data_IF_201839035752
#
_entry.id   IF_201839035752
#
_cell.length_a   1.000
_cell.length_b   1.000
_cell.length_c   1.000
_cell.angle_alpha   90.00
_cell.angle_beta   90.00
_cell.angle_gamma   90.00
#
_symmetry.space_group_name_H-M   'P 1'
#
loop_
_entity.id
_entity.type
_entity.pdbx_description
1 polymer ?
#
# COMPACT_ATOMS: atom_id res chain seq x y z
N UNK A 1 10.02 3.30 -7.49
CA UNK A 1 8.91 3.23 -8.87
C UNK A 1 7.54 2.95 -8.75
N UNK A 2 7.63 1.92 -8.31
CA UNK A 2 7.01 1.08 -8.30
C UNK A 2 5.47 1.59 -7.34
N UNK A 3 6.06 2.40 -6.27
CA UNK A 3 5.04 3.22 -5.03
C UNK A 3 4.50 4.44 -5.74
N UNK A 4 5.40 4.85 -6.65
CA UNK A 4 4.68 6.27 -6.74
C UNK A 4 3.55 6.22 -8.43
N UNK A 5 3.72 5.32 -8.83
CA UNK A 5 2.80 5.05 -10.08
C UNK A 5 1.24 4.34 -9.24
N UNK A 6 1.32 3.43 -8.45
CA UNK A 6 0.09 3.03 -7.44
C UNK A 6 -0.54 4.15 -6.54
N UNK A 7 0.21 5.31 -5.86
CA UNK A 7 -0.46 6.45 -5.54
C UNK A 7 -0.72 7.19 -7.37
N UNK A 8 -0.36 7.37 -7.74
CA UNK A 8 -0.85 7.83 -9.00
C UNK A 8 -2.50 7.52 -9.53
N UNK A 9 -2.81 6.39 -9.32
CA UNK A 9 -3.93 5.44 -10.07
C UNK A 9 -5.39 6.00 -8.81
N UNK A 10 -4.95 5.82 -7.41
CA UNK A 10 -5.77 5.87 -6.40
C UNK A 10 -6.40 7.34 -5.89
N UNK A 11 -6.17 8.00 -6.77
CA UNK A 11 -7.31 9.18 -7.12
C UNK A 11 -8.51 8.73 -8.02
N UNK A 12 -7.69 7.79 -8.59
CA UNK A 12 -9.13 7.35 -9.11
C UNK A 12 -9.97 6.69 -8.27
N UNK A 13 -9.94 6.11 -7.32
CA UNK A 13 -10.59 4.96 -6.36
C UNK A 13 -12.15 5.77 -5.62
N UNK A 14 -13.20 5.08 -5.82
CA UNK A 14 -14.43 5.99 -5.48
C UNK A 14 -14.53 6.55 -4.01
N UNK A 15 -14.84 7.97 -4.11
CA UNK A 15 -14.60 8.48 -2.48
C UNK A 15 -15.89 8.18 -1.67
N UNK A 16 -15.46 7.81 -0.11
CA UNK A 16 -16.21 7.37 0.69
C UNK A 16 -17.48 8.54 0.42
N UNK A 17 -18.79 8.26 0.79
CA UNK A 17 -19.91 9.20 1.05
C UNK A 17 -19.14 10.62 2.11
N UNK A 18 -19.78 11.98 1.32
CA UNK A 18 -19.54 12.95 1.87
C UNK A 18 -18.57 13.78 1.51
N UNK A 19 -17.11 13.10 0.57
CA UNK A 19 -16.32 13.43 0.11
C UNK A 19 -16.25 13.61 -1.29
N UNK A 20 -15.73 14.57 -1.90
CA UNK A 20 -15.09 15.10 -3.17
C UNK A 20 -14.21 15.31 -3.78
N UNK A 21 -13.50 15.26 -4.86
CA UNK A 21 -12.47 15.58 -4.98
C UNK A 21 -12.73 17.61 -5.64
N UNK A 22 -12.39 18.30 -5.99
CA UNK A 22 -12.42 19.52 -6.07
C UNK A 22 -11.51 20.23 -7.51
N UNK A 23 -10.58 18.77 -7.68
CA UNK A 23 -9.65 19.29 -8.89
C UNK A 23 -8.46 19.52 -8.74
N UNK A 24 -8.79 19.81 -7.27
CA UNK A 24 -6.81 20.33 -6.27
C UNK A 24 -6.86 19.57 -5.09
N UNK A 25 -8.45 19.54 -4.34
CA UNK A 25 -8.07 18.44 -2.60
C UNK A 25 -9.15 17.80 -2.70
N UNK A 26 -9.07 16.83 -1.91
CA UNK A 26 -10.66 16.47 -1.35
C UNK A 26 -11.05 17.36 -0.10
N UNK A 27 -12.32 17.28 -0.46
CA UNK A 27 -12.99 18.34 0.58
C UNK A 27 -14.10 17.23 1.07
N UNK A 28 -14.27 17.32 2.44
CA UNK A 28 -15.74 16.70 2.65
C UNK A 28 -17.05 17.77 2.98
N UNK A 29 -17.94 16.87 3.88
CA UNK A 29 -19.00 17.70 3.64
C UNK A 29 -19.29 19.51 4.26
N UNK A 30 -18.35 19.39 5.10
CA UNK A 30 -18.15 20.24 6.14
C UNK A 30 -17.51 21.46 6.04
N UNK A 31 -16.18 21.42 4.83
CA UNK A 31 -15.22 21.94 3.83
C UNK A 31 -13.92 21.71 4.71
N UNK A 32 -14.11 20.72 5.33
CA UNK A 32 -12.34 20.34 5.42
C UNK A 32 -11.55 19.71 4.32
N UNK A 33 -10.56 20.29 4.01
CA UNK A 33 -9.64 20.17 2.89
C UNK A 33 -8.51 19.41 3.13
N UNK A 34 -8.55 18.18 2.70
CA UNK A 34 -6.71 17.52 2.38
C UNK A 34 -5.92 16.86 1.28
N UNK A 35 -4.92 17.05 1.53
CA UNK A 35 -4.29 16.56 -0.04
C UNK A 35 -4.33 15.19 -0.49
N UNK A 36 -4.58 14.33 0.52
CA UNK A 36 -4.79 12.94 0.52
C UNK A 36 -6.23 12.32 0.35
N UNK A 37 -6.12 11.04 -0.52
CA UNK A 37 -7.60 10.53 -0.55
C UNK A 37 -8.20 10.07 0.85
N UNK A 38 -8.94 10.44 1.14
CA UNK A 38 -9.55 10.09 2.90
C UNK A 38 -9.29 8.42 3.06
N UNK A 39 -9.22 7.65 2.29
CA UNK A 39 -8.79 5.85 2.68
C UNK A 39 -7.46 5.84 2.31
N UNK A 40 -6.65 6.95 2.44
CA UNK A 40 -4.84 6.72 2.42
C UNK A 40 -4.43 6.01 3.40
N UNK A 41 -4.61 5.63 4.54
CA UNK A 41 -4.34 4.57 6.04
C UNK A 41 -4.70 3.13 5.58
N UNK A 42 -6.41 3.18 4.55
CA UNK A 42 -6.38 1.73 4.43
C UNK A 42 -5.54 1.53 3.41
N UNK A 43 -5.21 2.16 2.18
CA UNK A 43 -4.62 1.73 1.37
C UNK A 43 -2.87 1.59 1.19
N UNK A 44 -2.39 1.98 2.71
CA UNK A 44 -0.96 2.34 3.06
C UNK A 44 -1.15 0.75 3.93
N UNK A 45 -2.54 0.27 4.48
CA UNK A 45 -1.89 -0.95 5.06
C UNK A 45 -2.45 -2.12 4.32
N UNK A 46 -2.76 -2.29 3.09
CA UNK A 46 -3.14 -3.07 1.96
C UNK A 46 -1.73 -3.16 1.20
N UNK A 47 -0.79 -2.05 0.71
CA UNK A 47 0.31 -1.78 0.25
C UNK A 47 1.02 -2.72 0.95
N UNK A 48 1.52 -2.82 2.58
CA UNK A 48 2.35 -3.05 3.43
C UNK A 48 2.05 -4.47 3.80
N UNK A 49 0.75 -5.11 3.75
CA UNK A 49 -0.16 -6.44 4.04
C UNK A 49 0.82 -7.31 2.65
N UNK A 50 0.55 -6.76 1.64
CA UNK A 50 1.17 -7.44 -0.27
C UNK A 50 2.39 -7.47 0.19
N UNK A 51 3.37 -6.36 0.39
CA UNK A 51 4.99 -6.34 0.85
C UNK A 51 4.91 -7.77 1.97
N UNK A 52 4.75 -7.76 3.01
CA UNK A 52 4.72 -8.24 4.22
C UNK A 52 4.73 -10.02 3.63
N UNK A 53 3.48 -10.49 2.40
CA UNK A 53 3.21 -11.70 2.15
C UNK A 53 4.25 -11.85 0.74
N UNK A 54 4.65 -11.41 -0.15
CA UNK A 54 5.99 -11.29 -1.20
C UNK A 54 7.21 -12.04 -0.31
N UNK A 55 7.68 -11.11 0.94
CA UNK A 55 8.56 -11.46 1.47
C UNK A 55 8.48 -12.89 2.56
N UNK A 56 7.37 -13.17 2.86
CA UNK A 56 6.99 -14.56 3.69
C UNK A 56 7.21 -15.64 2.68
N UNK A 57 6.79 -15.21 1.56
CA UNK A 57 6.91 -16.34 -0.05
C UNK A 57 8.35 -16.73 -0.07
N UNK A 58 9.23 -15.57 0.00
CA UNK A 58 10.91 -15.84 -0.29
C UNK A 58 11.04 -16.41 0.94
N UNK A 59 11.24 -15.71 2.10
CA UNK A 59 11.23 -16.38 3.40
C UNK A 59 10.99 -18.07 3.28
N UNK A 60 9.93 -18.38 2.71
CA UNK A 60 9.57 -19.57 3.06
C UNK A 60 10.52 -20.35 1.62
N UNK A 61 10.70 -19.73 0.84
CA UNK A 61 11.31 -20.47 -0.28
C UNK A 61 12.52 -20.97 0.13
N UNK A 62 13.33 -20.00 1.07
CA UNK A 62 14.69 -20.21 1.41
C UNK A 62 14.96 -20.66 2.66
N UNK A 63 13.88 -21.08 3.50
CA UNK A 63 14.24 -22.29 4.35
C UNK A 63 14.00 -23.67 3.67
N UNK A 64 13.06 -23.85 2.69
CA UNK A 64 12.77 -25.47 1.73
C UNK A 64 14.00 -25.59 0.96
N UNK A 65 15.27 -24.51 0.65
CA UNK A 65 16.19 -24.99 -0.04
C UNK A 65 17.14 -25.80 1.04
N UNK A 66 17.10 -25.27 2.58
CA UNK A 66 18.26 -26.03 3.69
C UNK A 66 19.21 -25.39 3.31
N UNK A 67 19.48 -24.80 4.15
CA UNK A 67 21.19 -23.83 3.46
C UNK A 67 22.02 -24.82 4.39
N UNK A 68 22.87 -25.56 3.22
CA UNK A 68 23.76 -26.51 3.77
C UNK A 68 24.85 -25.56 5.25
N UNK A 69 24.99 -26.18 6.14
CA UNK A 69 26.13 -25.27 7.27
C UNK A 69 27.08 -25.00 6.07
N UNK A 70 28.16 -24.40 6.09
CA UNK A 70 29.35 -23.68 5.31
C UNK A 70 30.51 -24.15 6.18
N UNK A 71 30.13 -24.72 7.44
CA UNK A 71 30.82 -24.87 8.56
C UNK A 71 30.84 -26.47 9.15
N UNK A 72 29.80 -27.10 8.25
CA UNK A 72 29.86 -28.76 9.08
C UNK A 72 30.94 -29.55 8.44
N UNK A 73 31.37 -30.30 9.61
CA UNK A 73 32.88 -31.23 9.10
C UNK A 73 32.93 -31.98 8.18
#
# INVERSE_FOLDING_TARGET
>A
VLTQQRVMTRHLEPLPPGYFYNGYQYVDIFGDKTNFHPNMEEFIKEYIAEANKEIEQFNCQLESQGQPDLFEP
#
